data_IF_670077753938
#
_entry.id   IF_670077753938
#
_cell.length_a   1.000
_cell.length_b   1.000
_cell.length_c   1.000
_cell.angle_alpha   90.00
_cell.angle_beta   90.00
_cell.angle_gamma   90.00
#
_symmetry.space_group_name_H-M   'P 1'
#
loop_
_entity.id
_entity.type
_entity.pdbx_description
1 polymer ?
#
# COMPACT_ATOMS: atom_id res chain seq x y z
N UNK A 1 3.41 -16.63 12.16
CA UNK A 1 1.81 -15.54 11.76
C UNK A 1 0.33 -16.04 11.42
N UNK A 2 0.87 -16.92 9.72
CA UNK A 2 -0.49 -17.73 9.30
C UNK A 2 -1.76 -17.75 10.74
N UNK A 3 -1.08 -18.99 11.66
CA UNK A 3 -1.97 -19.70 12.49
C UNK A 3 -2.16 -18.29 13.95
N UNK A 4 -1.78 -17.50 14.46
CA UNK A 4 -2.29 -16.47 14.82
C UNK A 4 -2.95 -15.18 13.85
N UNK A 5 -2.61 -14.98 12.83
CA UNK A 5 -3.94 -14.74 12.29
C UNK A 5 -5.37 -15.70 12.14
N UNK A 6 -5.72 -16.70 12.12
CA UNK A 6 -6.56 -17.46 12.04
C UNK A 6 -7.04 -17.19 13.45
N UNK A 7 -6.38 -17.15 14.64
CA UNK A 7 -7.03 -17.33 15.50
C UNK A 7 -7.90 -15.86 16.38
N UNK A 8 -6.55 -14.55 15.45
CA UNK A 8 -7.24 -13.43 15.39
C UNK A 8 -8.26 -12.90 15.31
N UNK A 9 -8.87 -13.88 13.89
CA UNK A 9 -9.84 -13.72 13.24
C UNK A 9 -11.46 -14.60 14.15
N UNK A 10 -10.76 -15.63 14.78
CA UNK A 10 -12.01 -16.27 15.65
C UNK A 10 -12.35 -15.20 17.03
N UNK A 11 -11.44 -14.47 17.25
CA UNK A 11 -11.29 -13.37 18.57
C UNK A 11 -12.38 -12.06 17.90
N UNK A 12 -12.66 -12.04 16.23
CA UNK A 12 -13.73 -10.81 15.91
C UNK A 12 -12.93 -10.03 15.84
N UNK A 13 -11.60 -10.11 15.63
CA UNK A 13 -10.41 -9.06 14.55
C UNK A 13 -10.58 -9.12 13.13
N UNK A 14 -10.54 -7.85 12.38
CA UNK A 14 -10.87 -7.77 11.05
C UNK A 14 -8.87 -7.13 10.91
N UNK A 15 -8.96 -8.01 9.85
CA UNK A 15 -7.35 -8.14 9.12
C UNK A 15 -7.19 -7.89 7.76
N UNK A 16 -6.15 -6.70 7.63
CA UNK A 16 -5.63 -6.27 5.94
C UNK A 16 -4.01 -6.79 6.24
N UNK A 17 -3.95 -7.74 5.37
CA UNK A 17 -2.62 -8.03 5.23
C UNK A 17 -2.33 -7.81 3.92
N UNK A 18 -0.72 -7.90 3.64
CA UNK A 18 -0.21 -7.09 2.23
C UNK A 18 0.94 -8.98 2.35
N UNK A 19 0.35 -9.24 1.48
CA UNK A 19 1.42 -10.63 0.90
C UNK A 19 2.27 -10.46 -0.11
N UNK A 20 3.76 -10.65 0.13
CA UNK A 20 4.48 -10.20 -0.51
C UNK A 20 5.23 -11.31 -1.41
N UNK A 21 5.28 -12.43 -0.85
CA UNK A 21 6.00 -13.84 -1.05
C UNK A 21 4.78 -15.14 -1.85
N UNK A 22 5.43 -15.39 -2.69
CA UNK A 22 4.38 -16.35 -3.51
C UNK A 22 3.99 -17.44 -2.83
N UNK A 23 2.98 -18.50 -2.81
CA UNK A 23 2.77 -19.15 -2.28
C UNK A 23 3.88 -20.97 -3.10
N UNK A 24 4.97 -21.42 -2.29
CA UNK A 24 5.55 -22.11 -2.85
C UNK A 24 5.00 -23.47 -2.99
N UNK A 25 5.19 -23.86 -4.62
CA UNK A 25 5.09 -24.79 -5.62
C UNK A 25 3.71 -24.07 -6.39
N UNK A 26 3.06 -23.21 -6.28
CA UNK A 26 1.77 -22.87 -7.10
C UNK A 26 2.68 -21.70 -7.63
N UNK A 27 3.29 -20.66 -7.42
CA UNK A 27 3.53 -19.17 -8.27
C UNK A 27 2.79 -18.23 -8.82
N UNK A 28 1.44 -18.46 -8.37
CA UNK A 28 -0.35 -18.11 -9.01
C UNK A 28 -0.58 -17.07 -7.68
N UNK A 29 -0.32 -17.64 -6.61
CA UNK A 29 -1.16 -16.67 -5.37
C UNK A 29 0.05 -16.79 -4.35
N UNK A 30 -0.56 -15.73 -3.60
CA UNK A 30 0.48 -15.41 -2.33
C UNK A 30 0.16 -16.39 -1.53
N UNK A 31 1.19 -16.20 -0.25
CA UNK A 31 0.87 -17.14 0.48
C UNK A 31 0.30 -17.25 1.70
N UNK A 32 -0.48 -16.41 2.32
CA UNK A 32 -2.09 -16.12 2.62
C UNK A 32 -3.18 -16.13 2.10
N UNK A 33 -3.17 -16.07 0.98
CA UNK A 33 -4.44 -16.22 0.34
C UNK A 33 -5.12 -17.75 0.69
N UNK A 34 -4.41 -18.75 1.14
CA UNK A 34 -5.12 -20.15 2.08
C UNK A 34 -5.86 -19.76 3.20
N UNK A 35 -4.90 -18.76 4.23
CA UNK A 35 -5.52 -18.54 5.41
C UNK A 35 -6.54 -17.53 4.89
N UNK A 36 -6.90 -16.61 3.97
CA UNK A 36 -7.76 -16.10 3.80
C UNK A 36 -9.35 -16.25 3.20
N UNK A 37 -9.02 -17.52 2.78
CA UNK A 37 -10.34 -18.54 2.32
C UNK A 37 -10.22 -19.11 3.32
N UNK A 38 -9.76 -19.89 4.48
CA UNK A 38 -9.99 -20.44 5.39
C UNK A 38 -10.77 -19.81 6.60
N UNK A 39 -11.12 -18.89 6.57
CA UNK A 39 -11.08 -17.77 7.54
C UNK A 39 -12.66 -17.05 7.54
N UNK A 40 -12.85 -17.24 5.97
CA UNK A 40 -13.97 -16.93 5.00
C UNK A 40 -14.07 -15.56 5.06
N UNK A 41 -12.35 -15.17 4.45
CA UNK A 41 -11.89 -13.61 3.74
C UNK A 41 -11.90 -13.91 2.14
N UNK A 42 -11.36 -12.70 1.85
CA UNK A 42 -11.30 -12.42 -0.08
C UNK A 42 -9.50 -12.37 0.15
N UNK A 43 -9.15 -12.79 -0.65
CA UNK A 43 -7.97 -12.66 -1.81
C UNK A 43 -8.03 -11.58 -2.83
N UNK A 44 -7.29 -10.16 -2.77
CA UNK A 44 -7.07 -9.49 -3.90
C UNK A 44 -5.80 -9.42 -4.63
N UNK A 45 -5.72 -10.09 -5.91
CA UNK A 45 -4.75 -10.55 -6.91
C UNK A 45 -4.76 -9.45 -7.28
N UNK A 46 -3.39 -8.50 -6.90
CA UNK A 46 -3.10 -7.01 -7.46
C UNK A 46 -1.77 -7.90 -8.47
N UNK A 47 -2.30 -7.15 -10.06
CA UNK A 47 -1.60 -7.66 -11.44
C UNK A 47 -1.59 -6.96 -12.45
N UNK A 48 -0.91 -6.54 -12.81
CA UNK A 48 -1.34 -6.02 -14.68
C UNK A 48 -2.93 -6.21 -15.36
N UNK A 49 -3.10 -7.60 -14.97
CA UNK A 49 -3.95 -8.41 -15.81
C UNK A 49 -5.24 -8.89 -14.99
N UNK A 50 -5.11 -8.47 -13.39
CA UNK A 50 -6.13 -8.73 -12.56
C UNK A 50 -7.38 -7.59 -12.30
N UNK A 51 -8.95 -8.04 -12.52
CA UNK A 51 -9.75 -7.11 -12.43
C UNK A 51 -9.69 -6.59 -10.97
N UNK A 52 -9.06 -6.99 -10.27
CA UNK A 52 -8.42 -5.84 -8.89
C UNK A 52 -7.45 -4.64 -8.70
N UNK A 53 -8.44 -3.72 -9.30
CA UNK A 53 -7.49 -2.27 -9.70
C UNK A 53 -7.64 -1.71 -8.44
N UNK A 54 -6.49 -0.94 -8.07
CA UNK A 54 -6.57 0.58 -7.10
C UNK A 54 -5.88 1.33 -7.93
N UNK A 55 -6.90 2.31 -7.44
CA UNK A 55 -6.61 3.86 -7.50
C UNK A 55 -5.59 4.63 -6.76
N UNK A 56 -4.49 4.78 -6.88
CA UNK A 56 -3.46 5.30 -6.60
C UNK A 56 -3.78 6.95 -5.24
N UNK A 57 -4.51 7.55 -6.15
CA UNK A 57 -5.24 8.67 -5.42
C UNK A 57 -6.31 8.61 -4.78
N UNK A 58 -6.63 7.58 -4.43
CA UNK A 58 -7.84 7.26 -3.66
C UNK A 58 -7.91 8.07 -2.45
N UNK A 59 -9.05 8.39 -2.11
CA UNK A 59 -9.42 9.53 -1.07
C UNK A 59 -10.85 8.95 -0.23
N UNK A 60 -10.74 8.80 0.99
CA UNK A 60 -12.41 8.98 1.15
C UNK A 60 -12.58 9.72 2.77
N UNK A 61 -14.10 9.97 2.79
CA UNK A 61 -14.02 10.70 4.03
C UNK A 61 -14.13 9.89 5.09
N UNK A 62 -13.49 10.64 6.21
CA UNK A 62 -13.53 10.37 7.79
C UNK A 62 -15.09 10.32 8.87
N UNK A 63 -15.40 9.66 9.29
CA UNK A 63 -16.19 9.86 10.98
C UNK A 63 -15.25 10.78 12.05
N UNK A 64 -15.64 11.59 12.09
CA UNK A 64 -15.07 12.34 13.50
C UNK A 64 -16.46 12.09 14.81
N UNK A 65 -16.12 11.37 15.49
CA UNK A 65 -17.08 10.89 16.56
C UNK A 65 -17.07 12.46 17.86
N UNK A 66 -18.20 13.09 17.88
CA UNK A 66 -18.08 14.23 18.45
C UNK A 66 -18.83 13.19 19.88
N UNK A 67 -17.84 13.69 21.04
CA UNK A 67 -18.41 12.49 22.26
C UNK A 67 -19.32 13.83 23.21
N UNK A 68 -19.74 15.13 22.51
CA UNK A 68 -20.51 15.80 23.39
C UNK A 68 -22.01 15.36 22.86
N UNK A 69 -22.08 15.32 21.33
CA UNK A 69 -23.24 15.12 20.43
C UNK A 69 -23.75 13.93 20.55
N UNK A 70 -22.83 12.72 20.62
CA UNK A 70 -23.19 11.61 20.33
C UNK A 70 -23.06 11.05 18.51
N UNK A 71 -22.06 12.36 18.16
CA UNK A 71 -22.70 12.22 16.57
C UNK A 71 -21.64 11.63 15.46
N UNK A 72 -21.63 11.00 14.75
CA UNK A 72 -20.67 10.96 13.35
C UNK A 72 -20.19 11.89 12.39
N UNK A 73 -19.31 13.21 12.27
CA UNK A 73 -19.46 13.80 11.59
C UNK A 73 -18.33 13.41 10.58
N UNK A 74 -19.07 13.64 9.30
CA UNK A 74 -18.18 13.46 7.98
C UNK A 74 -16.92 14.53 7.59
N UNK A 75 -15.20 14.07 7.84
CA UNK A 75 -14.79 14.84 7.36
C UNK A 75 -14.05 14.55 5.96
N UNK A 76 -13.38 15.31 5.44
CA UNK A 76 -12.37 15.04 4.69
C UNK A 76 -10.55 15.87 4.95
N UNK A 77 -9.85 15.25 5.00
CA UNK A 77 -8.83 15.14 5.11
C UNK A 77 -7.91 15.30 3.72
N UNK A 78 -7.75 16.35 3.49
CA UNK A 78 -7.11 16.30 2.08
C UNK A 78 -5.90 16.80 2.05
N UNK A 79 -5.55 17.78 3.08
CA UNK A 79 -3.74 18.11 3.26
C UNK A 79 -3.37 17.26 3.67
N UNK A 80 -3.75 16.62 4.96
CA UNK A 80 -2.71 14.93 4.80
C UNK A 80 -2.95 14.30 4.08
N UNK A 81 -3.93 13.87 3.30
CA UNK A 81 -3.62 12.99 1.70
C UNK A 81 -2.55 13.51 1.14
N UNK A 82 -2.58 15.24 0.95
CA UNK A 82 -1.49 15.54 -0.32
C UNK A 82 0.21 15.08 0.15
N UNK A 83 0.05 15.29 1.56
CA UNK A 83 1.71 15.00 2.29
C UNK A 83 1.52 13.40 1.82
N UNK A 84 1.20 12.54 2.28
CA UNK A 84 1.13 10.98 2.23
C UNK A 84 1.41 10.24 0.96
N UNK A 85 0.62 11.17 -0.15
CA UNK A 85 0.91 11.00 -1.68
C UNK A 85 2.07 11.55 -2.31
N UNK A 86 3.01 13.08 -1.55
CA UNK A 86 4.11 13.09 -1.73
C UNK A 86 4.81 12.13 -1.18
N UNK A 87 5.01 11.69 -0.30
CA UNK A 87 5.77 10.89 0.37
C UNK A 87 5.96 9.52 -0.70
N UNK A 88 4.50 9.15 -0.86
CA UNK A 88 4.87 8.10 -1.29
C UNK A 88 5.52 7.81 -3.09
N UNK A 89 4.52 8.89 -3.46
CA UNK A 89 5.59 9.80 -5.29
C UNK A 89 7.36 9.91 -4.88
N UNK A 90 7.68 10.15 -3.91
CA UNK A 90 8.79 10.27 -3.72
C UNK A 90 9.65 8.59 -3.74
N UNK A 91 9.10 7.85 -2.95
CA UNK A 91 9.32 6.29 -2.99
C UNK A 91 9.56 5.77 -4.11
N UNK A 92 8.43 6.34 -5.07
CA UNK A 92 8.12 5.39 -6.48
C UNK A 92 9.38 6.03 -7.51
N UNK A 93 9.66 7.80 -7.16
CA UNK A 93 10.74 8.85 -7.59
C UNK A 93 12.41 8.24 -7.22
N UNK A 94 12.66 7.47 -6.33
CA UNK A 94 13.89 7.12 -5.38
C UNK A 94 14.41 5.95 -6.14
N UNK A 95 13.22 5.06 -5.99
CA UNK A 95 13.21 2.91 -6.26
C UNK A 95 13.47 2.67 -7.35
N UNK A 96 12.89 4.22 -8.66
CA UNK A 96 13.14 3.85 -10.08
C UNK A 96 15.15 4.21 -10.57
N UNK A 97 15.57 5.53 -10.13
CA UNK A 97 16.49 6.04 -10.10
C UNK A 97 17.65 5.11 -9.22
N UNK A 98 17.52 4.23 -8.62
CA UNK A 98 18.28 3.18 -7.65
C UNK A 98 18.05 1.66 -8.47
N UNK A 99 17.13 1.44 -8.97
CA UNK A 99 16.78 -0.25 -9.64
C UNK A 99 17.00 -0.88 -8.27
N UNK A 100 16.27 -0.41 -7.10
CA UNK A 100 15.92 -0.93 -5.52
C UNK A 100 17.03 -0.84 -4.85
N UNK A 101 17.67 -0.28 -5.38
CA UNK A 101 18.92 0.70 -4.30
C UNK A 101 18.75 1.48 -3.79
N UNK A 102 18.75 2.65 -2.70
CA UNK A 102 18.65 3.58 -2.03
C UNK A 102 19.28 4.77 -2.47
N UNK A 103 19.16 5.03 -3.80
CA UNK A 103 19.43 6.64 -3.95
C UNK A 103 19.68 7.41 -3.43
N UNK A 104 20.33 8.32 -2.78
CA UNK A 104 20.21 9.53 -2.46
C UNK A 104 19.98 10.51 -3.01
N UNK A 105 18.96 11.21 -3.57
CA UNK A 105 19.08 12.62 -4.00
C UNK A 105 20.05 13.43 -3.50
N UNK A 106 20.35 14.29 -3.79
CA UNK A 106 21.01 15.64 -3.47
C UNK A 106 19.98 16.35 -2.53
N UNK A 107 20.52 16.59 -1.24
CA UNK A 107 19.65 17.72 -0.42
C UNK A 107 18.34 18.51 -1.43
N UNK A 108 19.19 19.51 -2.20
CA UNK A 108 18.60 20.29 -3.09
C UNK A 108 18.02 19.80 -4.16
N UNK A 109 18.10 18.64 -4.49
CA UNK A 109 17.42 18.41 -5.63
C UNK A 109 16.06 17.30 -5.26
N UNK A 110 16.31 16.75 -4.04
CA UNK A 110 14.92 15.92 -3.43
C UNK A 110 13.92 16.87 -2.67
N UNK A 111 14.63 18.38 -2.59
CA UNK A 111 13.51 19.43 -1.94
C UNK A 111 12.95 19.99 -3.23
N UNK A 112 13.18 20.32 -4.86
CA UNK A 112 13.03 20.56 -5.84
C UNK A 112 12.03 19.34 -6.10
N UNK A 113 12.64 17.93 -6.25
CA UNK A 113 11.28 16.87 -6.52
C UNK A 113 10.20 16.98 -5.93
N UNK A 114 10.47 16.80 -4.73
CA UNK A 114 9.56 17.00 -3.51
C UNK A 114 8.09 18.08 -4.06
N UNK A 115 8.58 19.01 -4.18
CA UNK A 115 8.37 20.63 -4.06
C UNK A 115 6.94 20.45 -5.56
N UNK A 116 7.49 20.02 -6.72
CA UNK A 116 7.37 19.75 -7.56
C UNK A 116 6.08 18.61 -7.69
N UNK A 117 6.41 18.07 -6.80
CA UNK A 117 5.28 16.70 -6.82
C UNK A 117 4.23 17.14 -6.15
N UNK A 118 4.40 18.09 -4.92
CA UNK A 118 3.83 18.34 -3.58
C UNK A 118 2.38 19.11 -4.79
N UNK A 119 3.25 20.21 -5.36
CA UNK A 119 2.18 21.04 -6.31
C UNK A 119 1.41 20.00 -7.02
N UNK A 120 1.94 19.74 -7.91
CA UNK A 120 0.88 19.08 -8.92
C UNK A 120 -0.10 17.83 -8.28
N UNK A 121 0.19 17.10 -6.92
CA UNK A 121 -0.42 16.30 -6.42
C UNK A 121 -1.93 17.52 -5.85
N UNK A 122 -1.24 18.23 -5.39
CA UNK A 122 -2.70 19.40 -4.61
C UNK A 122 -3.16 19.73 -5.84
N UNK A 123 -2.65 20.52 -7.31
CA UNK A 123 -3.81 20.38 -8.12
C UNK A 123 -4.79 19.36 -9.10
N UNK A 124 -3.98 18.54 -9.29
CA UNK A 124 -4.95 17.43 -9.26
C UNK A 124 -6.37 17.21 -8.59
N UNK A 125 -5.63 17.54 -7.15
CA UNK A 125 -7.30 17.02 -6.38
C UNK A 125 -7.96 18.25 -6.35
N UNK A 126 -7.46 19.42 -6.44
CA UNK A 126 -8.77 20.39 -6.22
C UNK A 126 -8.74 20.69 -8.33
N UNK A 127 -8.54 20.58 -9.33
CA UNK A 127 -9.19 20.19 -10.80
C UNK A 127 -10.31 19.11 -10.16
N UNK A 128 -10.55 17.86 -9.36
CA UNK A 128 -11.17 17.38 -9.02
C UNK A 128 -12.48 18.15 -8.10
N UNK A 129 -12.08 19.56 -7.57
CA UNK A 129 -12.97 20.30 -6.96
C UNK A 129 -12.97 19.42 -5.16
N UNK A 130 -12.34 18.72 -5.03
CA UNK A 130 -12.18 18.58 -3.72
C UNK A 130 -11.94 20.02 -2.23
N UNK A 131 -11.57 19.89 -1.65
CA UNK A 131 -11.82 21.05 -0.27
C UNK A 131 -11.06 20.31 1.07
N UNK A 132 -10.32 20.58 1.25
CA UNK A 132 -9.71 20.42 2.89
C UNK A 132 -11.22 20.39 3.96
N UNK A 133 -11.72 19.14 4.93
CA UNK A 133 -12.17 19.51 5.49
C UNK A 133 -13.85 19.82 5.39
N UNK A 134 -14.01 19.27 3.58
CA UNK A 134 -15.42 19.35 3.45
C UNK A 134 -15.07 18.23 2.52
N UNK A 135 -16.37 17.27 3.72
CA UNK A 135 -16.33 15.27 2.93
C UNK A 135 -17.56 15.90 1.71
N UNK A 136 -18.38 16.83 1.92
CA UNK A 136 -19.48 17.06 0.40
C UNK A 136 -18.75 17.36 -0.72
N UNK A 137 -17.62 18.07 -0.51
CA UNK A 137 -16.59 18.42 -1.80
C UNK A 137 -16.57 17.02 -2.84
N UNK A 138 -16.28 15.62 -1.74
CA UNK A 138 -16.26 14.55 -2.50
C UNK A 138 -17.26 13.71 -3.40
N UNK A 139 -17.97 14.24 -3.51
CA UNK A 139 -19.57 13.70 -3.91
C UNK A 139 -20.25 14.59 -4.99
N UNK A 140 -20.87 14.40 -5.96
CA UNK A 140 -21.77 15.06 -6.61
C UNK A 140 -22.85 14.52 -6.86
N UNK A 141 -23.76 15.51 -7.10
CA UNK A 141 -25.04 15.10 -7.27
C UNK A 141 -25.61 14.72 -8.45
N UNK A 142 -26.45 13.41 -8.14
CA UNK A 142 -26.74 12.71 -9.95
C UNK A 142 -28.23 12.39 -9.48
N UNK A 143 -29.41 12.94 -10.39
CA UNK A 143 -30.58 12.33 -10.90
C UNK A 143 -30.90 11.31 -10.36
N UNK A 144 -31.86 10.99 -9.24
CA UNK A 144 -32.25 9.38 -8.66
C UNK A 144 -32.84 8.65 -9.96
N UNK A 145 -31.97 7.41 -10.04
CA UNK A 145 -32.29 6.36 -10.90
C UNK A 145 -33.77 5.62 -10.79
N UNK A 146 -34.97 5.65 -11.71
CA UNK A 146 -35.85 4.76 -11.53
C UNK A 146 -37.29 5.88 -11.52
N UNK A 147 -37.00 7.19 -11.87
CA UNK A 147 -38.43 7.81 -11.37
C UNK A 147 -38.88 8.24 -10.41
N UNK A 148 -38.29 8.22 -9.27
CA UNK A 148 -38.22 9.13 -8.20
C UNK A 148 -37.90 10.48 -7.97
N UNK A 149 -38.57 10.83 -7.52
CA UNK A 149 -38.20 12.71 -7.07
C UNK A 149 -37.27 12.44 -6.19
N UNK A 150 -36.16 12.67 -6.47
CA UNK A 150 -35.03 12.24 -5.65
C UNK A 150 -33.50 12.99 -6.34
N UNK A 151 -32.48 13.36 -5.44
CA UNK A 151 -31.16 13.40 -6.12
C UNK A 151 -30.38 12.38 -4.86
N UNK A 152 -29.94 11.45 -5.69
CA UNK A 152 -28.46 10.49 -5.22
C UNK A 152 -27.37 11.55 -5.13
N UNK A 153 -26.45 10.91 -4.01
CA UNK A 153 -24.62 11.05 -4.29
C UNK A 153 -24.21 10.02 -4.93
N UNK A 154 -23.48 10.66 -5.55
CA UNK A 154 -21.91 9.56 -6.05
C UNK A 154 -20.67 10.08 -5.89
N UNK A 155 -19.72 9.56 -5.73
CA UNK A 155 -18.56 9.56 -5.27
C UNK A 155 -18.14 10.19 -6.17
N UNK A 156 -17.23 11.48 -6.84
CA UNK A 156 -16.94 11.78 -7.80
C UNK A 156 -15.13 10.49 -8.51
N UNK A 157 -15.32 11.12 -9.75
CA UNK A 157 -14.17 10.45 -10.40
C UNK A 157 -12.86 11.26 -9.70
N UNK A 158 -11.84 10.50 -8.78
CA UNK A 158 -10.49 10.66 -8.69
C UNK A 158 -9.85 10.75 -9.32
N UNK A 159 -8.97 11.74 -9.78
CA UNK A 159 -7.53 12.15 -10.19
C UNK A 159 -7.01 10.34 -10.42
N UNK A 160 -6.27 10.10 -11.39
CA UNK A 160 -5.68 9.01 -11.97
C UNK A 160 -3.89 9.49 -11.91
N UNK A 161 -3.24 8.60 -12.39
CA UNK A 161 -1.78 8.65 -12.88
C UNK A 161 -1.60 9.39 -14.17
N UNK A 162 -2.33 9.28 -15.32
CA UNK A 162 -2.25 10.14 -16.31
C UNK A 162 -2.44 11.50 -15.62
N UNK A 163 -3.25 11.92 -15.38
CA UNK A 163 -3.87 13.18 -14.58
C UNK A 163 -2.71 14.18 -13.87
N UNK A 164 -1.71 13.03 -13.29
CA UNK A 164 -0.86 13.70 -12.37
C UNK A 164 0.13 13.85 -13.29
N UNK A 165 1.18 12.63 -14.26
CA UNK A 165 1.31 13.01 -15.80
C UNK A 165 1.37 14.39 -16.20
N UNK A 166 0.27 14.47 -16.39
CA UNK A 166 -0.48 15.30 -17.46
C UNK A 166 -0.02 16.97 -16.60
N UNK A 167 -0.48 16.69 -15.28
CA UNK A 167 0.04 18.26 -14.75
C UNK A 167 1.52 18.64 -14.57
N UNK A 168 2.12 17.62 -14.21
CA UNK A 168 3.52 17.92 -14.27
C UNK A 168 4.07 18.40 -15.73
N UNK A 169 3.85 17.79 -16.70
CA UNK A 169 4.26 17.79 -18.48
C UNK A 169 3.14 19.45 -18.24
N UNK A 170 2.29 19.52 -17.98
CA UNK A 170 1.95 21.25 -18.08
C UNK A 170 3.12 22.53 -16.99
N UNK A 171 3.23 21.64 -16.05
CA UNK A 171 4.09 22.32 -14.89
C UNK A 171 5.61 22.80 -16.03
N UNK A 172 6.19 21.54 -16.23
CA UNK A 172 7.30 21.38 -17.17
C UNK A 172 7.58 22.90 -18.01
N UNK A 173 6.30 23.06 -18.91
CA UNK A 173 6.07 23.82 -20.17
C UNK A 173 6.18 25.19 -19.64
N UNK A 174 5.66 25.53 -18.34
CA UNK A 174 5.30 26.94 -17.98
C UNK A 174 6.38 27.33 -17.33
N UNK A 175 7.38 26.15 -16.77
CA UNK A 175 8.11 26.55 -15.72
C UNK A 175 9.52 27.19 -16.72
N UNK A 176 9.82 28.74 -15.91
CA UNK A 176 11.07 29.36 -16.40
C UNK A 176 12.25 29.38 -16.07
N UNK A 177 12.21 28.55 -14.41
CA UNK A 177 13.28 28.18 -13.88
C UNK A 177 14.56 26.86 -14.33
N UNK A 178 15.47 27.67 -14.68
CA UNK A 178 16.19 26.21 -15.29
C UNK A 178 16.79 25.39 -13.86
N UNK A 179 17.04 26.02 -12.91
CA UNK A 179 16.85 24.74 -11.56
C UNK A 179 16.51 24.00 -11.89
N UNK A 180 15.06 23.50 -12.09
CA UNK A 180 13.92 22.71 -11.98
C UNK A 180 13.64 21.89 -13.65
N UNK A 181 14.36 22.36 -14.44
CA UNK A 181 14.22 21.57 -15.82
C UNK A 181 14.87 19.77 -15.69
N UNK A 182 15.95 19.74 -14.86
CA UNK A 182 16.58 18.48 -14.48
C UNK A 182 15.65 17.65 -14.11
N UNK A 183 15.02 18.30 -13.09
CA UNK A 183 14.04 17.52 -11.63
C UNK A 183 12.40 17.09 -12.63
N UNK A 184 11.82 18.53 -13.53
CA UNK A 184 11.06 17.89 -14.41
C UNK A 184 10.88 16.76 -15.49
N UNK A 185 12.50 16.99 -16.26
CA UNK A 185 12.70 15.65 -16.87
C UNK A 185 13.01 14.62 -16.28
N UNK A 186 13.78 14.31 -15.29
CA UNK A 186 13.43 13.26 -14.35
C UNK A 186 12.02 12.67 -14.05
N UNK A 187 11.34 13.24 -13.71
CA UNK A 187 9.96 12.97 -13.12
C UNK A 187 9.25 12.72 -14.63
N UNK A 188 9.58 12.95 -15.35
CA UNK A 188 8.41 12.72 -16.62
C UNK A 188 8.98 11.31 -17.41
N UNK A 189 10.27 10.87 -17.28
CA UNK A 189 10.84 9.94 -17.45
C UNK A 189 10.11 8.70 -16.69
N UNK A 190 10.63 9.14 -15.87
CA UNK A 190 9.57 8.37 -13.88
C UNK A 190 8.41 7.57 -14.31
N UNK A 191 7.52 8.52 -14.72
CA UNK A 191 6.20 8.55 -14.43
C UNK A 191 5.50 8.59 -15.65
N UNK A 192 6.15 8.37 -16.96
CA UNK A 192 5.59 8.08 -18.11
C UNK A 192 5.32 6.44 -18.37
N UNK A 193 6.26 5.73 -18.03
CA UNK A 193 5.94 4.17 -17.67
C UNK A 193 4.53 3.59 -17.00
N UNK A 194 3.95 4.23 -16.06
CA UNK A 194 2.89 4.57 -15.10
C UNK A 194 1.84 4.87 -15.66
N UNK A 195 1.79 5.13 -16.77
CA UNK A 195 0.61 5.86 -17.36
C UNK A 195 0.38 4.60 -18.57
N UNK A 196 -0.90 4.81 -18.44
CA UNK A 196 -1.53 3.41 -19.50
C UNK A 196 -1.76 3.90 -20.74
N UNK A 197 -1.97 4.42 -21.07
CA UNK A 197 -2.45 5.34 -22.33
C UNK A 197 -2.66 6.87 -22.39
N UNK A 198 -2.04 7.58 -23.21
CA UNK A 198 -1.99 9.01 -23.55
C UNK A 198 -1.56 9.30 -24.55
N UNK A 199 -2.42 10.02 -25.62
CA UNK A 199 -2.14 10.89 -26.57
C UNK A 199 -1.92 12.23 -26.69
N UNK A 200 -1.00 12.86 -27.16
CA UNK A 200 -1.48 14.02 -26.69
C UNK A 200 -0.34 15.04 -27.55
N UNK A 201 -0.53 16.19 -28.56
CA UNK A 201 0.38 17.14 -28.99
C UNK A 201 0.80 18.13 -27.99
N UNK A 202 2.36 17.84 -28.54
CA UNK A 202 3.35 18.05 -27.61
C UNK A 202 3.41 19.75 -27.77
N UNK A 203 2.88 20.23 -28.38
CA UNK A 203 2.97 22.01 -29.02
C UNK A 203 1.62 22.55 -28.58
N UNK A 204 0.73 21.77 -28.31
CA UNK A 204 -0.61 22.60 -28.16
C UNK A 204 -1.23 22.01 -27.19
N UNK A 205 -0.87 20.88 -26.29
CA UNK A 205 -0.93 20.32 -24.98
C UNK A 205 -2.42 19.79 -24.68
N UNK A 206 -3.28 19.56 -26.17
CA UNK A 206 -4.35 19.05 -26.49
C UNK A 206 -4.21 17.30 -26.54
N UNK A 207 -5.39 16.52 -25.48
CA UNK A 207 -5.18 15.20 -25.47
C UNK A 207 -6.09 14.52 -26.21
N UNK A 208 -6.13 13.58 -26.72
CA UNK A 208 -6.87 12.53 -27.99
C UNK A 208 -7.40 11.62 -27.08
N UNK A 209 -8.75 11.30 -27.20
CA UNK A 209 -9.31 10.02 -26.61
C UNK A 209 -8.87 8.48 -28.56
N UNK A 210 -9.22 7.66 -27.99
CA UNK A 210 -8.81 6.85 -29.05
C UNK A 210 -10.09 7.05 -30.18
N UNK A 211 -11.06 7.61 -29.50
CA UNK A 211 -12.29 7.83 -30.33
C UNK A 211 -12.34 8.72 -31.75
N UNK A 212 -11.55 9.84 -30.95
CA UNK A 212 -10.70 10.94 -31.79
C UNK A 212 -9.69 10.95 -32.57
N UNK A 213 -8.76 10.05 -31.64
CA UNK A 213 -7.70 9.16 -33.20
C UNK A 213 -7.81 8.62 -34.36
N UNK A 214 -9.12 8.09 -34.79
CA UNK A 214 -9.73 7.68 -35.93
C UNK A 214 -10.48 8.78 -37.04
N UNK A 215 -10.80 9.83 -36.35
CA UNK A 215 -10.72 10.58 -37.23
C UNK A 215 -9.53 11.81 -37.63
N UNK A 216 -8.15 11.03 -37.06
CA UNK A 216 -7.25 12.21 -37.48
C UNK A 216 -6.30 11.32 -38.35
N UNK A 217 -5.82 12.20 -39.08
CA UNK A 217 -4.94 12.46 -40.50
C UNK A 217 -3.54 11.20 -39.47
N UNK A 218 -3.14 10.59 -40.46
CA UNK A 218 -1.78 9.71 -40.44
C UNK A 218 -0.54 9.96 -41.08
N UNK A 219 0.41 9.80 -40.88
CA UNK A 219 1.62 9.82 -41.80
C UNK A 219 1.39 8.55 -42.07
N UNK A 220 2.37 8.58 -43.59
CA UNK A 220 2.86 7.27 -44.04
C UNK A 220 3.12 6.17 -43.02
N UNK A 221 4.02 6.98 -42.06
CA UNK A 221 4.44 5.94 -40.44
C UNK A 221 3.35 5.55 -39.81
N UNK A 222 2.51 6.11 -39.75
CA UNK A 222 1.18 5.47 -38.72
C UNK A 222 0.93 6.98 -38.03
N UNK A 223 2.00 7.62 -37.67
CA UNK A 223 1.77 8.41 -36.71
C UNK A 223 0.87 9.42 -36.81
N UNK A 224 -0.39 10.22 -35.81
CA UNK A 224 -0.88 10.66 -35.72
C UNK A 224 -0.88 12.54 -35.66
N UNK A 225 -1.58 12.82 -36.65
CA UNK A 225 -1.12 14.79 -37.07
C UNK A 225 -2.57 15.25 -35.87
N UNK A 226 -1.73 16.08 -35.04
CA UNK A 226 -2.88 17.16 -34.44
C UNK A 226 -3.63 17.71 -35.46
N UNK A 227 -4.97 18.16 -35.28
CA UNK A 227 -6.04 18.60 -35.93
C UNK A 227 -6.27 20.32 -35.14
N UNK A 228 -5.62 20.65 -34.31
CA UNK A 228 -5.77 21.88 -33.46
C UNK A 228 -4.96 22.72 -33.67
N UNK A 229 -4.64 23.17 -35.14
CA UNK A 229 -3.27 24.33 -35.38
C UNK A 229 -3.95 24.59 -36.86
N UNK A 230 -3.25 26.11 -36.71
CA UNK A 230 -3.74 26.75 -38.04
C UNK A 230 -3.30 25.60 -39.76
N UNK A 231 -3.72 26.09 -40.36
CA UNK A 231 -3.35 25.02 -42.14
C UNK A 231 -2.04 25.60 -42.38
N UNK A 232 -1.70 24.55 -42.76
CA UNK A 232 -0.15 24.68 -43.22
C UNK A 232 0.77 23.85 -42.13
N UNK A 233 0.43 23.78 -40.88
CA UNK A 233 1.54 23.63 -39.63
C UNK A 233 1.19 22.06 -39.33
N UNK A 234 2.04 21.24 -39.29
CA UNK A 234 2.19 19.71 -39.07
C UNK A 234 2.84 19.52 -37.78
N UNK A 235 1.92 19.21 -36.86
CA UNK A 235 2.37 18.74 -35.37
C UNK A 235 2.05 17.11 -35.42
N UNK A 236 3.17 16.03 -34.79
CA UNK A 236 2.57 14.78 -34.20
C UNK A 236 1.96 14.47 -33.28
N UNK A 237 1.64 13.76 -33.11
CA UNK A 237 1.02 13.55 -31.44
C UNK A 237 2.17 12.05 -30.95
N UNK A 238 2.24 12.72 -29.74
CA UNK A 238 2.89 12.09 -28.38
C UNK A 238 1.88 10.51 -28.69
N UNK A 239 2.51 9.75 -28.27
CA UNK A 239 1.81 8.22 -27.81
C UNK A 239 2.65 7.45 -26.51
N UNK A 240 1.80 7.27 -25.63
CA UNK A 240 2.17 6.59 -24.16
C UNK A 240 1.35 6.13 -23.94
N UNK A 241 2.15 4.44 -23.95
CA UNK A 241 1.86 2.99 -23.12
C UNK A 241 2.71 2.51 -22.42
N UNK A 242 2.39 2.87 -20.67
CA UNK A 242 3.23 2.92 -20.18
C UNK A 242 3.27 0.76 -19.62
N UNK A 243 4.34 0.26 -19.57
CA UNK A 243 4.45 -1.19 -18.98
C UNK A 243 4.07 -1.37 -17.46
N UNK A 244 4.12 -0.66 -16.70
CA UNK A 244 3.54 -0.20 -15.37
C UNK A 244 2.19 0.12 -15.06
N UNK A 245 1.19 0.67 -16.07
CA UNK A 245 0.02 0.93 -15.59
C UNK A 245 -0.93 0.36 -14.90
N UNK A 246 -0.32 -0.21 -13.96
CA UNK A 246 -1.26 -0.98 -12.78
C UNK A 246 -2.10 0.57 -12.08
N UNK A 247 -1.41 1.15 -11.86
CA UNK A 247 -1.90 2.63 -11.09
C UNK A 247 -2.73 3.76 -11.76
N UNK A 248 -2.32 3.21 -12.97
CA UNK A 248 -3.34 4.20 -13.84
C UNK A 248 -4.85 4.08 -14.08
N UNK A 249 -5.31 4.04 -12.73
CA UNK A 249 -7.10 3.37 -13.17
C UNK A 249 -7.95 3.78 -11.57
N UNK A 250 -9.12 3.77 -12.45
CA UNK A 250 -10.31 4.01 -10.78
C UNK A 250 -10.28 2.63 -10.25
N UNK A 251 -10.13 2.79 -9.00
CA UNK A 251 -10.41 1.52 -7.96
C UNK A 251 -11.91 0.51 -8.57
N UNK A 252 -11.63 -0.71 -8.61
CA UNK A 252 -12.83 -1.28 -9.06
C UNK A 252 -12.99 -2.42 -7.87
N UNK A 253 -11.17 -2.26 -6.95
CA UNK A 253 -11.43 -3.23 -5.58
C UNK A 253 -12.34 -2.58 -4.74
N UNK A 254 -13.34 -3.30 -3.87
CA UNK A 254 -14.13 -2.27 -2.58
C UNK A 254 -13.64 -3.66 -1.34
N UNK A 255 -13.30 -3.01 -0.37
CA UNK A 255 -13.69 -3.53 1.14
C UNK A 255 -14.64 -4.00 1.52
N UNK A 256 -14.84 -5.07 2.02
CA UNK A 256 -16.23 -5.48 2.40
C UNK A 256 -15.88 -5.88 3.63
N UNK A 257 -16.30 -4.17 4.80
CA UNK A 257 -15.89 -4.23 6.65
C UNK A 257 -16.13 -5.61 6.67
N UNK A 258 -17.45 -6.36 6.20
CA UNK A 258 -18.30 -7.57 7.09
C UNK A 258 -17.25 -8.59 7.06
N UNK A 259 -15.92 -8.76 6.33
CA UNK A 259 -15.48 -9.93 6.03
C UNK A 259 -14.19 -9.87 7.34
N UNK A 260 -13.76 -10.97 7.59
CA UNK A 260 -12.78 -11.04 8.60
C UNK A 260 -11.21 -10.21 8.35
N UNK A 261 -11.03 -10.91 7.06
CA UNK A 261 -9.85 -11.10 6.58
C UNK A 261 -9.41 -10.54 5.16
N UNK A 262 -8.83 -9.19 4.54
CA UNK A 262 -8.21 -9.28 3.48
C UNK A 262 -6.50 -9.35 3.11
N UNK A 263 -6.65 -10.13 2.33
CA UNK A 263 -5.41 -10.13 1.76
C UNK A 263 -5.20 -9.54 0.33
N UNK A 264 -3.85 -8.63 0.00
CA UNK A 264 -3.83 -8.28 -0.66
C UNK A 264 -2.22 -8.68 -1.07
N UNK A 265 -2.83 -9.89 -2.18
CA UNK A 265 -1.85 -10.41 -3.08
C UNK A 265 -0.63 -9.89 -4.05
N UNK A 266 0.60 -9.36 -3.73
CA UNK A 266 1.41 -8.85 -4.78
C UNK A 266 2.47 -9.84 -5.50
N UNK A 267 1.99 -11.08 -4.99
CA UNK A 267 3.22 -12.19 -5.53
C UNK A 267 3.32 -12.49 -7.38
N UNK A 268 1.91 -11.61 -7.81
CA UNK A 268 1.71 -11.74 -9.56
C UNK A 268 2.79 -10.82 -10.25
N UNK A 269 3.51 -9.57 -9.29
CA UNK A 269 4.12 -8.49 -9.65
C UNK A 269 5.99 -9.31 -9.62
N UNK A 270 6.23 -9.26 -10.94
CA UNK A 270 7.86 -9.90 -11.30
C UNK A 270 8.94 -9.06 -10.94
N UNK A 271 8.48 -7.87 -10.70
CA UNK A 271 9.46 -6.79 -10.95
C UNK A 271 10.00 -6.18 -9.32
N UNK A 272 11.08 -6.62 -8.74
CA UNK A 272 10.93 -6.46 -7.20
C UNK A 272 10.74 -5.26 -6.99
N UNK A 273 11.34 -4.11 -7.58
CA UNK A 273 11.38 -2.48 -7.09
C UNK A 273 9.93 -2.45 -7.25
N UNK A 274 8.97 -2.69 -8.47
CA UNK A 274 7.75 -2.95 -8.31
C UNK A 274 6.42 -3.01 -7.69
N UNK A 275 7.01 -4.36 -7.14
CA UNK A 275 5.92 -5.23 -6.20
C UNK A 275 6.56 -4.32 -5.02
N UNK A 276 8.04 -3.66 -4.23
CA UNK A 276 8.46 -2.80 -2.99
C UNK A 276 7.17 -1.60 -3.26
N UNK A 277 6.99 -0.75 -4.48
CA UNK A 277 6.30 0.42 -4.35
C UNK A 277 4.68 -0.30 -4.15
N UNK A 278 4.33 -0.87 -4.94
CA UNK A 278 3.15 -1.95 -4.79
C UNK A 278 2.60 -1.82 -3.47
N UNK A 279 3.44 -2.22 -2.14
CA UNK A 279 3.23 -1.88 -0.43
C UNK A 279 3.40 -1.05 0.01
N UNK A 280 3.30 -0.16 -0.67
CA UNK A 280 3.22 1.48 -0.10
C UNK A 280 1.63 2.05 -0.62
N UNK A 281 1.53 2.05 -1.82
CA UNK A 281 0.20 1.95 -2.94
C UNK A 281 -0.81 1.14 -2.20
N UNK A 282 -0.82 0.11 -1.72
CA UNK A 282 -1.85 -0.88 -1.30
C UNK A 282 -1.68 -0.56 0.56
N UNK A 283 -1.09 0.10 0.94
CA UNK A 283 -1.27 0.23 2.38
C UNK A 283 -2.27 2.09 2.26
N UNK A 284 -1.53 3.27 1.21
CA UNK A 284 -2.19 4.19 1.41
C UNK A 284 -3.56 3.36 1.14
N UNK A 285 -4.18 2.74 0.27
CA UNK A 285 -5.40 2.08 -0.11
C UNK A 285 -6.42 1.33 0.86
N UNK A 286 -5.49 0.77 1.89
CA UNK A 286 -6.19 -0.12 3.46
C UNK A 286 -6.30 0.85 4.02
N UNK A 287 -5.74 2.31 4.47
CA UNK A 287 -5.42 3.60 5.52
C UNK A 287 -6.90 3.96 5.02
N UNK A 288 -7.24 3.99 3.46
CA UNK A 288 -8.39 4.78 3.44
C UNK A 288 -9.74 4.01 3.38
N UNK A 289 -10.09 2.70 2.92
CA UNK A 289 -10.84 2.26 2.91
C UNK A 289 -10.84 1.16 3.70
N UNK A 290 -10.05 1.04 5.33
CA UNK A 290 -10.00 -0.12 5.77
C UNK A 290 -10.27 0.64 7.05
N UNK A 291 -9.00 1.51 7.57
CA UNK A 291 -8.77 2.35 8.37
C UNK A 291 -9.91 3.05 8.59
N UNK A 292 -9.58 4.27 7.83
CA UNK A 292 -10.07 5.22 7.42
C UNK A 292 -12.10 5.23 7.80
N UNK A 293 -12.69 4.06 7.17
CA UNK A 293 -13.64 3.60 7.43
C UNK A 293 -13.86 2.56 8.82
N UNK A 294 -13.36 3.00 9.25
CA UNK A 294 -13.99 2.24 10.81
C UNK A 294 -14.85 2.99 11.58
N UNK A 295 -15.70 2.92 12.34
CA UNK A 295 -15.69 3.90 13.40
C UNK A 295 -15.05 4.34 14.34
N UNK A 296 -15.05 5.48 14.71
CA UNK A 296 -14.29 6.27 16.01
C UNK A 296 -15.04 6.55 17.13
N UNK A 297 -16.47 6.07 17.02
CA UNK A 297 -16.97 5.33 18.22
C UNK A 297 -16.67 4.43 18.76
N UNK A 298 -16.41 3.99 20.37
CA UNK A 298 -15.84 3.21 20.64
C UNK A 298 -16.87 1.76 20.72
N UNK A 299 -17.88 1.84 20.72
CA UNK A 299 -19.22 0.97 20.67
C UNK A 299 -19.71 0.94 19.39
N UNK A 300 -18.97 1.07 18.53
CA UNK A 300 -19.15 0.66 16.82
C UNK A 300 -18.29 0.57 16.34
N UNK A 301 -16.92 0.57 16.68
CA UNK A 301 -15.43 0.29 16.48
C UNK A 301 -15.08 -1.16 16.13
N UNK A 302 -14.47 -1.59 14.70
CA UNK A 302 -13.85 -2.86 14.71
C UNK A 302 -12.60 -2.85 15.42
N UNK A 303 -12.25 -4.25 15.95
CA UNK A 303 -10.71 -4.09 16.14
C UNK A 303 -9.91 -4.78 14.65
N UNK A 304 -9.26 -4.07 14.90
CA UNK A 304 -8.38 -3.79 13.09
C UNK A 304 -6.91 -4.42 13.38
N UNK A 305 -6.27 -5.26 12.56
CA UNK A 305 -4.89 -5.17 12.45
C UNK A 305 -4.60 -5.03 10.85
N UNK A 306 -3.31 -4.54 10.52
CA UNK A 306 -2.79 -3.87 9.40
C UNK A 306 -1.85 -4.60 9.65
N UNK A 307 -1.74 -5.67 8.30
CA UNK A 307 -0.23 -6.69 8.27
C UNK A 307 0.44 -5.94 7.35
N UNK A 308 1.64 -6.03 7.02
CA UNK A 308 2.58 -5.84 6.44
C UNK A 308 4.47 -6.77 6.18
N UNK A 309 3.79 -7.71 5.45
CA UNK A 309 5.23 -8.67 5.50
C UNK A 309 6.06 -8.75 4.88
N UNK A 310 7.11 -8.77 5.29
CA UNK A 310 8.76 -8.50 4.40
C UNK A 310 8.98 -6.32 4.72
N UNK A 311 8.29 -6.40 5.77
CA UNK A 311 8.73 -4.85 5.98
C UNK A 311 10.26 -4.01 5.84
N UNK A 312 10.93 -4.74 5.67
CA UNK A 312 12.32 -4.77 5.95
C UNK A 312 12.71 -4.07 4.70
N UNK A 313 11.50 -4.40 3.25
CA UNK A 313 12.03 -3.93 2.18
C UNK A 313 11.44 -2.61 1.93
N UNK A 314 10.68 -1.94 2.51
CA UNK A 314 10.18 -0.58 2.71
C UNK A 314 11.06 0.16 3.55
N UNK A 315 10.99 -0.18 4.70
CA UNK A 315 12.19 0.66 5.53
C UNK A 315 13.14 1.06 4.89
N UNK A 316 13.95 0.39 3.54
CA UNK A 316 15.00 1.62 2.91
C UNK A 316 14.62 2.87 2.52
N UNK A 317 13.34 2.79 2.41
CA UNK A 317 12.97 4.59 1.67
C UNK A 317 12.29 5.19 2.84
N UNK A 318 13.02 6.94 2.58
CA UNK A 318 12.37 8.00 4.04
C UNK A 318 10.96 7.81 3.56
N UNK A 319 10.37 7.93 2.74
CA UNK A 319 9.24 8.32 2.34
C UNK A 319 8.35 7.54 2.94
N UNK A 320 8.59 5.85 2.86
CA UNK A 320 7.73 4.54 3.37
C UNK A 320 7.78 5.17 4.75
N UNK A 321 9.15 5.28 5.90
CA UNK A 321 9.42 5.31 6.84
C UNK A 321 8.48 6.41 7.78
N UNK A 322 8.14 7.48 6.79
CA UNK A 322 7.60 8.28 7.19
C UNK A 322 6.16 8.20 7.03
N UNK A 323 5.72 7.82 6.34
CA UNK A 323 4.33 7.02 5.88
C UNK A 323 4.05 5.83 7.42
N UNK A 324 4.82 5.06 7.82
CA UNK A 324 4.65 4.21 8.77
C UNK A 324 4.37 4.94 9.83
N UNK A 325 5.17 5.83 10.18
CA UNK A 325 5.61 6.26 11.36
C UNK A 325 4.07 7.36 11.69
N UNK A 326 3.90 7.68 10.82
CA UNK A 326 1.79 8.35 10.93
C UNK A 326 1.48 7.58 10.80
N UNK A 327 1.01 6.20 10.08
CA UNK A 327 0.28 5.19 10.04
C UNK A 327 -0.08 4.73 11.75
N UNK A 328 1.82 4.87 12.87
CA UNK A 328 1.32 3.91 13.71
C UNK A 328 0.89 5.20 15.16
N UNK A 329 1.14 6.99 14.48
CA UNK A 329 0.66 7.76 15.46
C UNK A 329 -0.75 7.59 15.40
N UNK A 330 -1.52 7.83 14.36
CA UNK A 330 -2.96 7.17 14.50
C UNK A 330 -3.90 6.39 14.26
N UNK A 331 -3.55 5.13 14.19
CA UNK A 331 -3.65 3.85 14.43
C UNK A 331 -4.33 3.66 15.97
N UNK A 332 -4.38 3.96 16.80
CA UNK A 332 -4.55 3.73 18.38
C UNK A 332 -6.00 4.84 18.15
N UNK A 333 -6.26 5.65 17.39
CA UNK A 333 -7.40 6.58 17.52
C UNK A 333 -8.61 5.67 17.02
N UNK A 334 -8.07 4.61 15.62
CA UNK A 334 -9.06 4.03 14.82
C UNK A 334 -9.03 2.69 15.50
N UNK A 335 -9.05 2.28 16.54
CA UNK A 335 -8.90 0.87 17.00
C UNK A 335 -7.89 -0.04 16.03
N UNK A 336 -6.86 0.27 15.26
CA UNK A 336 -6.07 -0.91 14.57
C UNK A 336 -4.72 -0.63 15.04
N UNK A 337 -4.48 -1.93 15.08
CA UNK A 337 -2.75 -2.59 15.41
C UNK A 337 -1.79 -2.84 14.30
N UNK A 338 -1.40 -1.85 13.52
CA UNK A 338 -0.17 -1.91 12.64
C UNK A 338 0.86 -3.02 12.94
N UNK A 339 0.99 -4.21 12.12
CA UNK A 339 1.76 -5.09 12.15
C UNK A 339 2.73 -5.02 11.61
N UNK A 340 4.19 -4.72 11.57
CA UNK A 340 5.22 -4.83 10.55
C UNK A 340 5.93 -6.65 10.82
N UNK A 341 5.84 -7.25 10.00
CA UNK A 341 6.61 -8.57 10.15
C UNK A 341 8.01 -8.34 9.23
N UNK A 342 8.92 -8.72 10.28
CA UNK A 342 10.62 -8.50 9.54
C UNK A 342 11.47 -9.61 10.16
N UNK A 343 12.53 -9.87 9.48
CA UNK A 343 13.76 -10.78 9.54
C UNK A 343 14.70 -10.69 10.58
N UNK A 344 14.60 -9.17 10.73
CA UNK A 344 15.33 -8.71 11.78
C UNK A 344 15.06 -7.66 12.80
N UNK A 345 15.38 -7.57 13.80
CA UNK A 345 15.31 -6.23 14.99
C UNK A 345 16.07 -5.32 14.55
N UNK A 346 17.06 -5.49 13.77
CA UNK A 346 18.09 -4.94 13.21
C UNK A 346 18.02 -3.90 12.51
N UNK A 347 16.99 -4.21 11.38
CA UNK A 347 16.01 -3.31 10.55
C UNK A 347 15.87 -2.13 10.55
N UNK A 348 15.14 -2.13 11.81
CA UNK A 348 14.78 -0.85 12.24
C UNK A 348 16.08 0.30 13.03
N UNK A 349 17.14 -0.54 13.30
CA UNK A 349 18.63 0.17 14.10
C UNK A 349 18.92 0.73 13.34
N UNK A 350 19.07 0.67 11.87
CA UNK A 350 19.47 1.63 10.51
C UNK A 350 18.75 2.53 9.87
N UNK A 351 18.24 3.11 10.59
CA UNK A 351 17.63 4.01 10.39
C UNK A 351 17.43 5.20 11.58
N UNK A 352 17.26 6.50 11.94
CA UNK A 352 16.91 6.94 13.06
C UNK A 352 15.82 7.25 13.04
N UNK A 353 15.08 7.80 11.92
CA UNK A 353 13.65 7.99 11.86
C UNK A 353 12.66 6.94 12.21
N UNK A 354 13.29 5.42 12.26
CA UNK A 354 11.90 4.46 12.95
C UNK A 354 11.96 4.39 14.29
N UNK A 355 13.03 4.96 15.14
CA UNK A 355 13.29 5.19 16.55
C UNK A 355 11.32 5.41 17.01
N UNK A 356 10.64 6.45 16.31
CA UNK A 356 9.67 6.83 16.05
C UNK A 356 8.59 5.38 16.21
N UNK A 357 8.61 4.40 14.89
CA UNK A 357 7.83 3.33 15.46
C UNK A 357 8.28 2.63 16.76
N UNK A 358 9.40 2.51 16.83
CA UNK A 358 10.10 1.29 17.91
C UNK A 358 9.23 2.13 19.27
N UNK A 359 9.56 3.08 19.51
CA UNK A 359 8.82 4.22 20.68
C UNK A 359 6.92 4.06 20.94
N UNK A 360 6.41 3.76 19.87
CA UNK A 360 5.03 3.22 19.40
C UNK A 360 4.72 2.14 19.79
N UNK A 361 5.81 0.77 19.48
CA UNK A 361 5.69 -0.69 19.60
C UNK A 361 4.80 -0.65 21.28
N UNK A 362 4.08 -1.26 21.33
CA UNK A 362 3.89 -1.69 22.53
C UNK A 362 4.38 -3.38 22.68
N UNK A 363 3.99 -4.07 22.09
CA UNK A 363 4.32 -5.48 22.09
C UNK A 363 5.58 -5.57 20.64
N UNK A 364 6.11 -6.43 21.12
CA UNK A 364 7.05 -7.61 20.34
C UNK A 364 6.68 -8.49 20.40
N UNK A 365 6.29 -9.35 19.37
CA UNK A 365 6.87 -10.88 19.08
C UNK A 365 7.59 -11.51 18.60
N UNK A 366 9.11 -12.18 19.55
CA UNK A 366 10.31 -12.39 18.88
C UNK A 366 10.14 -14.15 18.64
N UNK A 367 10.17 -14.48 17.44
CA UNK A 367 10.50 -15.90 17.09
C UNK A 367 12.44 -15.79 16.96
N UNK A 368 12.47 -17.28 16.45
CA UNK A 368 14.13 -17.23 16.83
C UNK A 368 15.04 -16.40 15.56
N UNK A 369 15.40 -15.82 17.07
CA UNK A 369 16.82 -14.70 15.88
C UNK A 369 17.91 -15.17 15.43
N UNK A 370 18.98 -14.58 15.15
CA UNK A 370 20.13 -14.85 14.76
C UNK A 370 21.04 -14.75 15.99
N UNK A 371 21.91 -15.04 16.27
CA UNK A 371 22.48 -14.71 17.40
C UNK A 371 23.56 -12.88 17.07
N UNK A 372 23.81 -13.21 15.71
CA UNK A 372 24.27 -11.22 15.50
C UNK A 372 23.42 -10.36 16.24
N UNK A 373 22.28 -10.53 16.25
CA UNK A 373 20.99 -9.99 16.78
C UNK A 373 20.84 -9.60 18.08
N UNK A 374 20.99 -10.96 19.10
CA UNK A 374 21.07 -10.34 20.35
C UNK A 374 21.13 -8.93 21.09
N UNK A 375 22.15 -8.32 20.58
CA UNK A 375 22.38 -7.49 21.51
C UNK A 375 21.42 -5.79 21.19
N UNK A 376 20.75 -5.95 19.72
CA UNK A 376 19.98 -5.57 19.04
C UNK A 376 18.33 -5.86 19.70
N UNK A 377 18.05 -6.66 20.16
CA UNK A 377 17.31 -7.49 20.80
C UNK A 377 17.19 -6.27 21.65
N UNK A 378 18.13 -6.85 22.77
CA UNK A 378 18.26 -6.31 24.26
C UNK A 378 18.11 -4.75 24.75
N UNK A 379 18.13 -3.69 23.67
CA UNK A 379 18.35 -2.51 23.12
C UNK A 379 16.84 -2.06 23.03
N UNK A 380 16.42 -2.90 22.18
CA UNK A 380 14.93 -2.47 21.87
C UNK A 380 13.84 -3.00 22.71
N UNK A 381 13.75 -3.83 23.41
CA UNK A 381 13.03 -4.52 24.09
C UNK A 381 13.32 -4.51 25.98
N UNK A 382 14.42 -4.03 25.61
CA UNK A 382 14.95 -4.35 28.04
C UNK A 382 15.26 -5.41 28.32
N UNK A 383 15.40 -6.64 27.39
CA UNK A 383 15.17 -8.11 27.87
C UNK A 383 16.76 -8.33 28.03
N UNK A 384 16.83 -8.85 30.08
CA UNK A 384 17.93 -9.28 30.31
C UNK A 384 19.03 -10.56 29.41
N UNK A 385 19.76 -10.62 29.35
CA UNK A 385 20.59 -11.06 29.01
C UNK A 385 20.09 -12.79 28.65
N UNK A 386 19.96 -13.58 30.11
CA UNK A 386 18.93 -15.15 29.98
C UNK A 386 18.14 -15.05 28.71
N UNK A 387 16.64 -13.79 29.26
CA UNK A 387 16.11 -13.69 28.46
C UNK A 387 16.56 -13.82 26.93
N UNK A 388 17.33 -12.88 26.57
CA UNK A 388 17.95 -12.92 24.96
C UNK A 388 18.56 -14.05 24.77
N UNK A 389 19.19 -14.97 25.22
CA UNK A 389 19.52 -16.11 24.94
C UNK A 389 18.41 -17.41 24.89
N UNK A 390 17.59 -17.18 25.75
CA UNK A 390 16.51 -18.16 24.97
C UNK A 390 15.76 -17.53 23.81
N UNK A 391 15.37 -16.32 23.10
CA UNK A 391 15.03 -15.87 22.36
C UNK A 391 15.82 -16.65 21.50
N UNK A 392 17.37 -16.46 21.20
CA UNK A 392 18.26 -16.86 20.08
C UNK A 392 18.26 -18.45 19.87
N UNK A 393 18.09 -19.12 20.97
CA UNK A 393 17.57 -20.36 21.23
C UNK A 393 15.96 -20.93 20.74
N UNK A 394 14.99 -20.16 20.72
CA UNK A 394 13.71 -20.43 20.59
C UNK A 394 14.24 -21.71 19.29
N UNK A 395 12.99 -22.62 19.11
CA UNK A 395 12.70 -23.13 18.41
C UNK A 395 11.86 -23.57 17.47
N UNK A 396 12.37 -23.52 16.10
CA UNK A 396 10.93 -23.79 14.81
C UNK A 396 10.58 -25.08 15.22
N UNK A 397 9.34 -25.18 14.71
CA UNK A 397 8.72 -26.63 14.62
C UNK A 397 9.73 -27.60 13.69
N UNK A 398 9.62 -28.54 14.12
CA UNK A 398 10.92 -29.53 13.77
C UNK A 398 9.69 -31.49 13.93
N UNK A 399 10.55 -32.21 12.94
CA UNK A 399 10.00 -33.35 13.56
C UNK A 399 10.20 -33.93 14.56
N UNK A 400 10.94 -33.20 15.63
CA UNK A 400 11.32 -33.31 17.06
C UNK A 400 10.40 -32.89 17.69
N UNK A 401 10.14 -31.53 17.58
CA UNK A 401 9.25 -30.54 18.12
C UNK A 401 8.28 -30.38 17.50
N UNK A 402 6.97 -30.75 18.37
CA UNK A 402 5.71 -30.58 18.08
C UNK A 402 5.19 -29.43 18.11
N UNK A 403 5.36 -28.12 18.44
CA UNK A 403 4.98 -26.77 18.83
C UNK A 403 6.18 -26.00 18.32
N UNK A 404 5.91 -24.79 18.23
CA UNK A 404 6.73 -23.65 18.07
C UNK A 404 6.53 -22.77 18.76
N UNK A 405 7.76 -22.07 19.23
CA UNK A 405 7.95 -21.36 19.97
C UNK A 405 8.52 -19.82 19.99
N UNK A 406 7.70 -18.73 20.55
CA UNK A 406 8.01 -17.73 20.58
C UNK A 406 8.32 -16.74 21.66
N UNK A 407 8.47 -15.60 22.21
CA UNK A 407 8.86 -14.61 22.94
C UNK A 407 7.69 -13.30 22.50
N UNK A 408 6.84 -13.09 23.46
CA UNK A 408 6.04 -12.16 23.72
C UNK A 408 6.36 -10.93 24.47
N UNK A 409 7.07 -9.75 24.01
CA UNK A 409 7.58 -8.80 25.15
C UNK A 409 6.21 -7.64 25.07
N UNK A 410 5.22 -7.93 26.23
CA UNK A 410 4.97 -6.21 26.30
C UNK A 410 5.78 -5.19 27.03
N UNK A 411 6.39 -4.09 26.08
CA UNK A 411 7.24 -2.87 26.54
C UNK A 411 5.81 -2.36 27.80
N UNK A 412 4.75 -1.82 27.91
CA UNK A 412 4.68 -1.13 28.69
C UNK A 412 4.75 -1.85 30.47
N UNK A 413 4.56 -2.94 30.47
CA UNK A 413 4.92 -3.63 31.69
C UNK A 413 5.65 -4.86 31.34
N UNK A 414 6.91 -4.31 31.25
CA UNK A 414 8.10 -4.67 31.32
C UNK A 414 8.63 -6.32 31.44
N UNK A 415 7.09 -7.27 30.76
CA UNK A 415 7.14 -8.30 30.62
C UNK A 415 7.14 -9.20 29.44
N UNK A 416 7.88 -10.09 29.71
CA UNK A 416 8.37 -10.95 28.76
C UNK A 416 7.47 -12.82 29.01
N UNK A 417 6.34 -12.89 27.85
CA UNK A 417 6.31 -14.56 28.04
C UNK A 417 6.61 -15.03 27.23
N UNK A 418 7.23 -16.18 27.47
CA UNK A 418 7.74 -17.43 26.56
C UNK A 418 6.08 -18.59 26.27
N UNK A 419 6.09 -18.56 24.65
CA UNK A 419 5.04 -19.30 24.66
C UNK A 419 5.28 -20.09 23.49
N UNK A 420 4.67 -21.90 23.93
CA UNK A 420 4.82 -22.60 22.99
C UNK A 420 3.33 -22.97 22.32
N UNK A 421 3.68 -22.49 21.20
CA UNK A 421 2.23 -22.87 20.15
C UNK A 421 2.14 -24.37 19.72
N UNK A 422 1.34 -25.22 20.10
CA UNK A 422 1.07 -26.87 19.61
C UNK A 422 1.10 -26.71 18.75
N UNK A 423 1.60 -28.21 17.78
CA UNK A 423 1.51 -27.86 16.72
C UNK A 423 0.10 -28.15 16.01
N UNK A 424 -0.28 -27.60 14.58
CA UNK A 424 -2.09 -27.45 14.32
C UNK A 424 -2.14 -28.85 14.29
N UNK A 425 -3.18 -29.12 14.87
CA UNK A 425 -4.57 -30.48 14.20
C UNK A 425 -4.59 -30.48 12.89
N UNK A 426 -4.68 -31.48 12.09
CA UNK A 426 -4.69 -31.86 11.06
C UNK A 426 -5.66 -30.89 9.73
N UNK A 427 -6.81 -30.13 11.04
CA UNK A 427 -7.27 -29.39 9.76
C UNK A 427 -6.82 -27.97 9.62
N UNK A 428 -5.94 -27.53 10.55
CA UNK A 428 -5.16 -26.46 10.27
C UNK A 428 -3.77 -26.29 9.88
N UNK A 429 -3.40 -27.36 9.60
CA UNK A 429 -1.99 -27.45 9.36
C UNK A 429 -2.44 -27.69 7.24
N UNK A 430 -3.30 -27.94 7.24
CA UNK A 430 -3.54 -27.42 5.35
C UNK A 430 -3.76 -26.12 5.13
N UNK A 431 -3.61 -25.58 5.99
CA UNK A 431 -3.29 -24.12 6.04
C UNK A 431 -2.85 -23.32 6.28
N UNK A 432 -1.68 -23.56 7.08
CA UNK A 432 -0.81 -22.75 7.86
C UNK A 432 0.36 -23.31 6.89
N UNK A 433 0.66 -24.72 6.98
CA UNK A 433 2.14 -25.17 5.96
C UNK A 433 1.77 -25.07 4.87
N UNK A 434 3.16 -24.36 4.17
CA UNK A 434 3.68 -23.72 2.88
C UNK A 434 5.12 -24.72 2.09
N UNK A 435 5.37 -25.25 3.29
CA UNK A 435 6.85 -26.20 2.90
C UNK A 435 5.83 -27.74 1.89
N UNK A 436 6.56 -27.85 0.82
CA UNK A 436 5.39 -28.33 -0.25
C UNK A 436 6.15 -29.99 0.22
N UNK A 437 6.77 -30.33 0.04
CA UNK A 437 7.54 -31.36 0.70
C UNK A 437 6.94 -32.17 1.97
N UNK A 438 6.72 -31.05 2.90
CA UNK A 438 5.61 -31.82 4.15
C UNK A 438 4.15 -32.12 3.73
N UNK A 439 4.08 -30.69 2.41
CA UNK A 439 2.26 -31.11 2.63
C UNK A 439 2.27 -32.43 2.11
N UNK A 440 3.45 -32.61 0.75
CA UNK A 440 2.61 -34.19 0.21
C UNK A 440 3.03 -35.37 1.24
N UNK A 441 4.00 -35.06 2.80
CA UNK A 441 4.47 -36.22 3.48
C UNK A 441 2.85 -36.57 4.04
N UNK A 442 2.21 -35.26 4.30
CA UNK A 442 1.24 -35.55 5.45
C UNK A 442 0.02 -35.70 4.26
N UNK A 443 0.12 -35.30 3.25
CA UNK A 443 -0.80 -35.85 2.29
C UNK A 443 -0.48 -37.73 1.90
N UNK A 444 0.40 -38.41 1.84
CA UNK A 444 0.81 -39.47 2.02
C UNK A 444 0.19 -40.09 3.09
N UNK A 445 0.36 -39.45 4.25
CA UNK A 445 0.29 -40.06 5.63
C UNK A 445 -1.38 -39.95 5.57
N UNK A 446 -2.34 -39.15 5.35
CA UNK A 446 -4.11 -39.23 5.22
C UNK A 446 -4.02 -40.64 4.36
N UNK A 447 -3.60 -40.59 3.05
CA UNK A 447 -4.13 -41.82 2.13
C UNK A 447 -3.57 -43.67 2.62
N UNK A 448 -2.61 -43.77 3.90
CA UNK A 448 -2.21 -44.32 4.45
C UNK A 448 -3.19 -45.21 5.62
N UNK A 449 -3.90 -44.25 6.17
CA UNK A 449 -4.96 -44.50 7.61
C UNK A 449 -6.04 -44.94 6.62
#
# INVERSE_FOLDING_TARGET
MKQLFSRQVDFGVHIANIDYEPLPGDGKRGEYSIVAEAVGGVNYLISNYSDSQLNFFEISDEYEYNRATGEEIPTLYLEEKIVDMTNILMVLATSFTTNGMVGEFEPTEYSRIKSIISKNVRKIYADCGLRDKDAASLYETVPASGGSFGSGRRKKRLPQMHDFYRAILLDARENTDSFKENAFSLLLDIFEDRVREMYYCPHCMKEFTREELSTLKRTEGGVHICNNHEEGKIYYLREIHGSQAYLDCQSTLSIDMSLPFHNFDLSQITDETERINMIMVVQSYIEENFIKKNSTNPNKAKKLIVSTDEAHRILKFEGARMFENALYRVARKRHTAPWLILQSVKDFAKYQDTEEILKSTETFMLFRHNYLDGQYIKDTTNLNQSQVDTVLNLGGTSEAKKYGELCLVDIPTKRAVFIQADYLKDSEFDVVETDVEKIAEHARMKQGA
#
